data_IF_938362690337
#
_entry.id   IF_938362690337
#
_cell.length_a   1.000
_cell.length_b   1.000
_cell.length_c   1.000
_cell.angle_alpha   90.00
_cell.angle_beta   90.00
_cell.angle_gamma   90.00
#
_symmetry.space_group_name_H-M   'P 1'
#
loop_
_entity.id
_entity.type
_entity.pdbx_description
1 polymer ?
#
# COMPACT_ATOMS: atom_id res chain seq x y z
N UNK A 1 -24.99 -23.35 13.41
CA UNK A 1 -24.40 -22.26 14.57
C UNK A 1 -24.02 -20.90 13.05
N UNK A 2 -24.00 -19.89 13.69
CA UNK A 2 -24.10 -19.22 13.30
C UNK A 2 -22.31 -18.73 13.61
N UNK A 3 -21.63 -18.92 12.27
CA UNK A 3 -20.19 -18.42 12.50
C UNK A 3 -19.92 -17.04 12.48
N UNK A 4 -19.65 -16.47 14.04
CA UNK A 4 -19.30 -15.28 14.24
C UNK A 4 -18.26 -14.25 13.56
N UNK A 5 -18.82 -13.87 12.65
CA UNK A 5 -17.96 -12.68 11.85
C UNK A 5 -17.12 -11.56 12.85
N UNK A 6 -16.02 -11.87 12.93
CA UNK A 6 -15.08 -10.89 14.00
C UNK A 6 -15.60 -9.74 13.60
N UNK A 7 -16.01 -8.74 14.84
CA UNK A 7 -16.75 -7.91 14.69
C UNK A 7 -15.85 -7.09 14.74
N UNK A 8 -15.74 -5.88 13.50
CA UNK A 8 -14.31 -5.22 13.97
C UNK A 8 -14.24 -4.27 15.00
N UNK A 9 -12.90 -4.46 15.83
CA UNK A 9 -13.10 -3.66 16.97
C UNK A 9 -13.13 -2.10 16.59
N UNK A 10 -13.40 -1.47 17.64
CA UNK A 10 -13.98 0.47 16.85
C UNK A 10 -14.38 0.60 15.42
N UNK A 11 -15.39 -0.03 15.45
CA UNK A 11 -16.03 0.25 14.21
C UNK A 11 -16.50 1.72 13.65
N UNK A 12 -17.38 2.35 15.02
CA UNK A 12 -17.39 3.88 14.57
C UNK A 12 -16.42 4.73 14.30
N UNK A 13 -15.67 4.86 15.09
CA UNK A 13 -14.12 5.36 15.28
C UNK A 13 -13.53 5.29 13.68
N UNK A 14 -13.53 4.04 13.11
CA UNK A 14 -12.92 3.27 11.50
C UNK A 14 -13.78 4.12 10.83
N UNK A 15 -15.23 4.35 10.95
CA UNK A 15 -15.61 4.85 9.76
C UNK A 15 -15.95 6.42 10.44
N UNK A 16 -15.76 7.11 11.40
CA UNK A 16 -15.89 8.81 11.26
C UNK A 16 -14.13 9.33 10.97
N UNK A 17 -13.55 8.28 11.16
CA UNK A 17 -11.64 8.51 10.42
C UNK A 17 -11.66 8.32 8.74
N UNK A 18 -12.11 7.41 8.51
CA UNK A 18 -12.91 6.97 6.63
C UNK A 18 -12.96 8.22 6.04
N UNK A 19 -14.47 8.45 6.80
CA UNK A 19 -15.49 9.71 6.42
C UNK A 19 -14.72 10.78 6.47
N UNK A 20 -14.04 11.09 7.49
CA UNK A 20 -12.96 12.44 7.57
C UNK A 20 -11.69 12.17 6.46
N UNK A 21 -11.18 11.41 6.28
CA UNK A 21 -10.32 11.28 5.31
C UNK A 21 -11.03 11.17 4.26
N UNK A 22 -12.19 10.73 3.69
CA UNK A 22 -12.70 10.76 2.22
C UNK A 22 -12.95 12.46 1.82
N UNK A 23 -13.50 13.05 3.11
CA UNK A 23 -13.85 14.45 3.06
C UNK A 23 -12.99 15.17 3.10
N UNK A 24 -11.81 15.59 3.83
CA UNK A 24 -10.35 16.25 3.24
C UNK A 24 -9.84 16.08 1.70
N UNK A 25 -9.80 14.40 1.67
CA UNK A 25 -8.88 14.20 0.38
C UNK A 25 -10.08 14.73 -0.62
N UNK A 26 -11.22 14.59 -0.67
CA UNK A 26 -12.26 15.01 -1.70
C UNK A 26 -11.80 16.92 -1.93
N UNK A 27 -12.01 17.32 -0.30
CA UNK A 27 -11.56 18.79 -0.39
C UNK A 27 -10.10 19.50 -1.14
N UNK A 28 -9.36 18.51 -0.82
CA UNK A 28 -7.69 18.87 -1.06
C UNK A 28 -7.94 18.49 -2.68
N UNK A 29 -8.34 17.96 -3.25
CA UNK A 29 -8.59 17.95 -5.07
C UNK A 29 -9.48 18.85 -5.58
N UNK A 30 -11.00 19.20 -4.95
CA UNK A 30 -11.29 20.29 -5.14
C UNK A 30 -11.20 21.57 -4.78
N UNK A 31 -10.19 21.82 -3.83
CA UNK A 31 -9.32 23.17 -4.05
C UNK A 31 -8.11 23.16 -4.75
N UNK A 32 -7.50 22.01 -5.16
CA UNK A 32 -6.06 22.12 -6.18
C UNK A 32 -6.85 22.29 -7.58
N UNK A 33 -7.87 21.74 -7.75
CA UNK A 33 -8.88 22.51 -9.26
C UNK A 33 -9.17 23.96 -9.09
N UNK A 34 -9.69 24.71 -8.06
CA UNK A 34 -10.37 26.54 -7.57
C UNK A 34 -8.67 26.74 -7.63
N UNK A 35 -7.53 26.51 -6.66
CA UNK A 35 -6.59 27.11 -7.42
C UNK A 35 -6.19 28.01 -8.34
N UNK A 36 -6.26 26.14 -9.19
CA UNK A 36 -5.76 26.67 -11.23
C UNK A 36 -6.53 27.34 -11.45
N UNK A 37 -8.47 27.66 -11.32
CA UNK A 37 -9.27 27.91 -12.38
C UNK A 37 -9.15 29.19 -12.12
N UNK A 38 -9.27 29.48 -11.14
CA UNK A 38 -9.63 30.67 -10.44
C UNK A 38 -8.29 31.57 -10.62
N UNK A 39 -6.86 31.30 -9.56
CA UNK A 39 -6.11 32.05 -9.43
C UNK A 39 -4.92 31.71 -10.68
N UNK A 40 -4.83 30.50 -11.36
CA UNK A 40 -3.87 30.15 -12.33
C UNK A 40 -4.39 30.19 -13.89
N UNK A 41 -5.28 30.47 -14.14
CA UNK A 41 -6.13 31.08 -15.37
C UNK A 41 -6.52 30.09 -16.39
N UNK A 42 -6.71 28.37 -15.68
CA UNK A 42 -7.26 26.85 -16.32
C UNK A 42 -6.11 26.29 -16.46
N UNK A 43 -6.64 25.59 -17.62
CA UNK A 43 -5.68 24.27 -18.50
C UNK A 43 -5.37 24.55 -19.79
N UNK A 44 -4.60 23.63 -20.51
CA UNK A 44 -4.03 23.79 -21.94
C UNK A 44 -3.13 22.72 -21.78
N UNK A 45 -2.86 22.57 -22.91
CA UNK A 45 -1.41 21.08 -23.02
C UNK A 45 -0.98 21.69 -25.04
N UNK A 46 -0.47 22.93 -24.37
CA UNK A 46 0.28 23.46 -25.28
C UNK A 46 2.10 24.25 -25.13
N UNK A 47 2.83 23.66 -24.00
CA UNK A 47 3.80 23.97 -23.21
C UNK A 47 3.77 25.33 -22.72
N UNK A 48 2.50 25.94 -22.58
CA UNK A 48 2.11 27.36 -21.59
C UNK A 48 2.00 26.82 -20.03
N UNK A 49 2.25 27.57 -19.26
CA UNK A 49 2.22 28.03 -17.61
C UNK A 49 0.88 26.55 -17.55
N UNK A 50 -0.29 27.24 -18.13
CA UNK A 50 -1.55 26.27 -18.15
C UNK A 50 -1.60 24.62 -18.31
N UNK A 51 -0.18 24.42 -19.15
CA UNK A 51 -0.53 23.25 -19.25
C UNK A 51 0.47 22.65 -17.87
N UNK A 52 1.34 23.51 -17.37
CA UNK A 52 2.09 22.91 -16.53
C UNK A 52 1.04 22.81 -14.69
N UNK A 53 -0.12 23.72 -15.33
CA UNK A 53 -1.28 23.45 -13.96
C UNK A 53 -1.96 22.41 -14.14
N UNK A 54 -1.64 21.24 -14.89
CA UNK A 54 -1.85 19.46 -14.96
C UNK A 54 -0.80 18.95 -13.57
N UNK A 55 0.04 19.19 -13.30
CA UNK A 55 0.93 18.63 -12.34
C UNK A 55 0.37 19.13 -10.79
N UNK A 56 0.17 19.67 -10.46
CA UNK A 56 -0.59 19.73 -8.76
C UNK A 56 -1.79 18.96 -9.11
N UNK A 57 -2.78 19.43 -9.81
CA UNK A 57 -4.20 18.94 -10.02
C UNK A 57 -4.04 17.83 -9.56
N UNK A 58 -2.74 16.33 -10.91
CA UNK A 58 -2.95 15.30 -11.43
C UNK A 58 -2.05 14.41 -10.31
N UNK A 59 -1.20 15.30 -9.47
CA UNK A 59 -0.16 14.81 -8.29
C UNK A 59 -1.32 14.38 -6.82
N UNK A 60 -1.73 15.68 -6.70
CA UNK A 60 -3.45 15.34 -5.76
C UNK A 60 -4.60 14.54 -5.90
N UNK A 61 -4.73 14.72 -6.75
CA UNK A 61 -5.43 13.59 -7.47
C UNK A 61 -5.15 12.24 -7.48
N UNK A 62 -4.31 11.60 -8.16
CA UNK A 62 -3.56 10.59 -8.81
C UNK A 62 -2.27 9.79 -6.63
N UNK A 63 -1.53 10.88 -6.47
CA UNK A 63 -0.49 10.29 -6.22
C UNK A 63 -0.89 10.89 -4.25
N UNK A 64 -1.37 11.88 -4.27
CA UNK A 64 -2.54 11.72 -2.45
C UNK A 64 -3.43 10.85 -2.09
N UNK A 65 -4.39 11.86 -3.25
CA UNK A 65 -5.90 11.17 -3.13
C UNK A 65 -6.09 9.58 -3.34
N UNK A 66 -6.09 9.28 -4.75
CA UNK A 66 -6.61 7.53 -4.85
C UNK A 66 -5.01 6.76 -4.09
N UNK A 67 -3.83 7.29 -4.14
CA UNK A 67 -3.10 6.63 -3.98
C UNK A 67 -2.71 6.45 -2.53
N UNK A 68 -3.73 7.10 -1.69
CA UNK A 68 -4.27 6.87 0.22
C UNK A 68 -5.34 6.17 0.14
N UNK A 69 -6.48 6.20 -0.96
CA UNK A 69 -7.16 5.12 -0.45
C UNK A 69 -6.90 3.92 -1.15
N UNK A 70 -5.21 3.84 -2.14
CA UNK A 70 -5.28 2.26 -2.33
C UNK A 70 -4.36 1.92 -0.89
N UNK A 71 -3.74 2.50 -0.24
CA UNK A 71 -3.18 2.44 0.82
C UNK A 71 -3.95 1.54 1.95
N UNK A 72 -5.34 2.34 1.98
CA UNK A 72 -5.94 1.76 3.09
C UNK A 72 -7.31 1.06 2.33
N UNK A 73 -7.26 0.02 1.54
CA UNK A 73 -8.10 -0.12 0.71
C UNK A 73 -8.58 -2.00 1.09
N UNK A 74 -7.58 -2.39 1.84
CA UNK A 74 -7.40 -3.64 2.40
C UNK A 74 -8.27 -3.57 3.95
N UNK A 75 -8.25 -2.59 4.35
CA UNK A 75 -8.51 -2.17 6.18
C UNK A 75 -10.37 -1.96 5.71
N UNK A 76 -10.70 -1.89 4.89
CA UNK A 76 -12.17 -1.82 4.77
C UNK A 76 -12.83 -3.01 4.96
N UNK A 77 -13.74 -2.67 6.25
CA UNK A 77 -14.19 -3.96 7.26
C UNK A 77 -15.26 -4.92 6.14
N UNK A 78 -15.64 -4.17 5.15
CA UNK A 78 -17.10 -4.45 4.53
C UNK A 78 -16.48 -5.30 3.65
N UNK A 79 -14.93 -4.85 2.94
CA UNK A 79 -14.36 -5.74 2.12
C UNK A 79 -14.01 -7.41 2.59
N UNK A 80 -13.69 -7.79 4.03
CA UNK A 80 -13.18 -8.84 4.89
C UNK A 80 -13.37 -10.09 4.11
N UNK A 81 -14.63 -9.88 3.73
CA UNK A 81 -15.61 -11.38 3.32
C UNK A 81 -15.28 -11.02 1.62
N UNK A 82 -14.90 -10.38 0.76
CA UNK A 82 -14.93 -10.19 -0.69
C UNK A 82 -14.01 -11.04 -0.75
N UNK A 83 -13.29 -11.80 -1.99
CA UNK A 83 -12.35 -12.29 -2.29
C UNK A 83 -10.88 -12.18 -2.31
N UNK A 84 -9.86 -12.03 -1.50
CA UNK A 84 -8.93 -11.58 -1.66
C UNK A 84 -8.17 -10.90 -2.97
N UNK A 85 -8.33 -12.00 -4.20
CA UNK A 85 -7.68 -11.69 -5.21
C UNK A 85 -7.95 -10.15 -5.62
N UNK A 86 -9.90 -10.24 -5.59
CA UNK A 86 -10.32 -9.08 -6.06
C UNK A 86 -10.18 -7.59 -5.40
N UNK A 87 -9.85 -8.23 -4.02
CA UNK A 87 -8.64 -6.49 -3.60
C UNK A 87 -7.32 -6.92 -4.07
N UNK A 88 -6.76 -7.40 -3.95
CA UNK A 88 -5.57 -7.53 -4.97
C UNK A 88 -5.83 -6.89 -6.24
N UNK A 89 -6.86 -7.03 -7.30
CA UNK A 89 -7.03 -6.35 -8.51
C UNK A 89 -7.72 -4.94 -7.93
N UNK A 90 -7.76 -4.63 -6.96
CA UNK A 90 -8.80 -3.38 -6.66
C UNK A 90 -7.15 -2.40 -6.18
N UNK A 91 -6.58 -3.04 -5.39
CA UNK A 91 -5.44 -2.56 -4.99
C UNK A 91 -4.51 -2.16 -6.17
N UNK A 92 -4.10 -2.77 -6.77
CA UNK A 92 -2.99 -2.34 -8.13
C UNK A 92 -3.86 -2.04 -9.33
N UNK A 93 -5.54 -1.90 -9.20
CA UNK A 93 -6.03 -0.91 -10.25
C UNK A 93 -6.07 0.76 -9.65
N UNK A 94 -6.15 0.64 -8.34
CA UNK A 94 -5.87 2.23 -8.40
C UNK A 94 -4.62 2.39 -7.53
N UNK A 95 -3.96 1.87 -7.61
CA UNK A 95 -2.34 1.90 -7.54
C UNK A 95 -1.66 3.00 -9.29
N UNK A 96 -2.09 1.61 -10.30
CA UNK A 96 -2.00 1.96 -11.50
C UNK A 96 -2.17 3.34 -12.04
N UNK A 97 -3.84 3.44 -11.13
CA UNK A 97 -4.62 4.71 -11.92
C UNK A 97 -3.33 5.78 -11.66
N UNK A 98 -3.07 5.90 -10.02
CA UNK A 98 -2.24 6.66 -9.49
C UNK A 98 -1.15 6.96 -9.94
N UNK A 99 -0.15 6.03 -10.73
CA UNK A 99 0.79 6.31 -11.45
C UNK A 99 0.78 6.87 -12.81
N UNK A 100 -0.58 6.60 -13.41
CA UNK A 100 -0.95 6.85 -14.90
C UNK A 100 -0.87 8.55 -14.76
N UNK A 101 -1.42 9.13 -13.35
CA UNK A 101 -1.72 10.12 -13.30
C UNK A 101 -0.69 10.94 -12.88
N UNK A 102 0.31 10.29 -12.21
CA UNK A 102 1.64 11.48 -11.64
C UNK A 102 2.64 11.20 -13.08
N UNK A 103 2.81 10.24 -13.86
CA UNK A 103 3.63 10.07 -14.80
C UNK A 103 2.93 11.34 -16.00
N UNK A 104 1.48 11.65 -16.37
CA UNK A 104 1.09 12.62 -16.78
C UNK A 104 1.18 14.20 -16.03
N UNK A 105 1.28 14.22 -15.20
CA UNK A 105 1.97 15.27 -14.29
C UNK A 105 3.07 15.58 -14.81
N UNK A 106 3.76 14.57 -14.28
CA UNK A 106 5.34 15.06 -14.89
C UNK A 106 5.39 15.46 -15.83
N UNK A 107 5.15 14.69 -16.96
CA UNK A 107 5.15 15.20 -18.35
C UNK A 107 4.71 16.60 -18.52
N UNK A 108 3.83 16.75 -18.28
CA UNK A 108 3.08 18.16 -18.41
C UNK A 108 4.17 19.27 -17.46
N UNK A 109 4.68 19.35 -16.72
CA UNK A 109 5.82 19.91 -16.05
C UNK A 109 7.02 19.72 -16.79
N UNK A 110 7.24 18.85 -17.34
CA UNK A 110 8.62 18.52 -18.34
C UNK A 110 8.85 19.12 -19.49
N UNK A 111 7.37 19.60 -20.41
CA UNK A 111 6.74 20.17 -21.32
C UNK A 111 6.93 21.46 -21.34
N UNK A 112 6.31 22.01 -20.01
CA UNK A 112 6.47 23.72 -19.47
C UNK A 112 7.85 24.02 -19.76
N UNK A 113 9.01 23.23 -18.91
CA UNK A 113 9.90 23.42 -18.52
C UNK A 113 10.67 23.83 -20.05
N UNK A 114 10.74 22.70 -20.75
CA UNK A 114 11.60 22.50 -22.16
C UNK A 114 10.90 23.57 -23.56
N UNK A 115 9.67 23.55 -23.10
CA UNK A 115 8.99 24.91 -24.40
C UNK A 115 9.23 26.39 -23.53
N UNK A 116 9.47 26.71 -22.38
CA UNK A 116 9.89 27.71 -21.38
C UNK A 116 10.88 27.93 -20.93
N UNK A 117 12.37 26.77 -21.34
CA UNK A 117 13.62 26.95 -21.49
C UNK A 117 13.91 27.10 -20.24
N UNK A 118 13.42 26.31 -19.77
CA UNK A 118 13.29 26.31 -17.42
C UNK A 118 14.59 24.96 -17.93
N UNK A 119 15.31 25.33 -16.69
CA UNK A 119 16.49 23.82 -16.56
C UNK A 119 15.39 22.89 -15.99
N UNK A 120 15.48 21.21 -15.86
CA UNK A 120 15.24 20.53 -15.45
C UNK A 120 16.12 20.23 -14.00
N UNK A 121 15.18 19.51 -13.63
CA UNK A 121 15.66 18.69 -12.11
C UNK A 121 16.84 19.04 -11.36
N UNK A 122 16.61 20.51 -10.98
CA UNK A 122 17.36 21.58 -10.38
C UNK A 122 17.34 21.33 -8.84
N UNK A 123 15.33 21.16 -8.07
CA UNK A 123 15.60 21.69 -7.18
C UNK A 123 14.82 20.76 -6.24
N UNK A 124 14.99 20.19 -5.20
CA UNK A 124 15.10 19.29 -4.42
C UNK A 124 13.63 18.84 -4.19
N UNK A 125 12.31 19.62 -4.62
CA UNK A 125 10.75 18.88 -5.01
C UNK A 125 11.17 18.01 -5.91
N UNK A 126 11.90 18.27 -7.06
CA UNK A 126 12.31 17.46 -8.47
C UNK A 126 13.08 16.43 -7.91
N UNK A 127 14.23 16.20 -6.94
CA UNK A 127 15.04 15.34 -6.66
C UNK A 127 14.26 14.20 -6.12
N UNK A 128 13.01 14.92 -5.22
CA UNK A 128 12.50 13.53 -4.31
C UNK A 128 11.57 12.98 -5.37
N UNK A 129 10.59 14.04 -6.12
CA UNK A 129 9.70 13.52 -6.81
C UNK A 129 9.83 12.68 -7.66
N UNK A 130 11.06 12.91 -8.49
CA UNK A 130 10.90 12.01 -9.35
C UNK A 130 11.61 10.39 -9.16
N UNK A 131 12.55 10.56 -7.74
CA UNK A 131 12.67 9.51 -6.70
C UNK A 131 11.46 8.54 -6.57
N UNK A 132 10.22 9.25 -5.53
CA UNK A 132 9.28 8.69 -5.74
C UNK A 132 8.56 8.33 -6.45
N UNK A 133 8.72 9.02 -7.83
CA UNK A 133 8.20 8.18 -8.53
C UNK A 133 8.69 6.73 -9.47
N UNK A 134 9.81 6.98 -9.56
CA UNK A 134 10.61 6.03 -10.11
C UNK A 134 10.46 4.45 -8.93
N UNK A 135 10.64 4.83 -7.57
CA UNK A 135 10.39 3.90 -6.33
C UNK A 135 8.93 3.25 -6.64
N UNK A 136 8.07 4.08 -6.88
CA UNK A 136 6.44 3.77 -6.84
C UNK A 136 6.31 3.02 -7.96
N UNK A 137 6.91 2.41 -9.40
CA UNK A 137 6.84 2.10 -10.36
C UNK A 137 7.59 0.81 -9.97
N UNK A 138 8.35 0.96 -9.22
CA UNK A 138 9.23 -0.45 -8.88
C UNK A 138 8.38 -1.21 -7.76
N UNK A 139 7.61 -0.54 -6.78
CA UNK A 139 6.87 -1.29 -5.87
C UNK A 139 5.53 -1.89 -6.94
N UNK A 140 4.96 -0.70 -7.96
CA UNK A 140 3.41 -1.44 -8.28
C UNK A 140 3.85 -2.91 -9.07
N UNK A 141 5.35 -2.79 -9.82
CA UNK A 141 5.77 -4.06 -10.47
C UNK A 141 5.84 -4.79 -9.79
N UNK A 142 6.80 -4.90 -9.07
CA UNK A 142 7.41 -5.93 -7.95
C UNK A 142 5.96 -6.49 -6.97
N UNK A 143 5.21 -5.67 -6.90
CA UNK A 143 3.95 -6.03 -5.97
C UNK A 143 2.90 -6.73 -6.92
N UNK A 144 2.65 -6.74 -8.04
CA UNK A 144 1.97 -7.48 -9.17
C UNK A 144 2.83 -8.81 -9.29
N UNK A 145 3.98 -8.62 -9.83
CA UNK A 145 4.73 -9.96 -9.92
C UNK A 145 4.67 -10.66 -8.67
N UNK A 146 4.87 -10.90 -7.65
CA UNK A 146 5.20 -10.71 -6.44
C UNK A 146 3.70 -11.58 -5.55
N UNK A 147 3.01 -10.56 -5.34
CA UNK A 147 1.57 -10.41 -4.88
C UNK A 147 0.26 -10.87 -5.66
N UNK A 148 -0.22 -10.20 -6.88
CA UNK A 148 -1.09 -10.56 -7.76
C UNK A 148 -0.74 -11.98 -8.38
N UNK A 149 0.60 -12.19 -9.43
CA UNK A 149 0.59 -13.29 -10.05
C UNK A 149 0.81 -14.68 -9.48
N UNK A 150 0.71 -15.97 -9.94
CA UNK A 150 0.51 -17.38 -8.99
C UNK A 150 1.98 -17.60 -8.52
N UNK A 151 2.72 -16.99 -9.88
CA UNK A 151 4.31 -17.78 -9.78
C UNK A 151 5.53 -17.82 -8.43
N UNK A 152 5.10 -16.58 -7.30
CA UNK A 152 5.94 -16.59 -6.76
C UNK A 152 6.07 -17.43 -5.31
N UNK A 153 6.75 -17.77 -4.94
CA UNK A 153 7.00 -18.81 -4.17
C UNK A 153 5.91 -18.29 -2.37
N UNK A 154 6.07 -19.17 -1.74
CA UNK A 154 5.17 -18.81 -0.56
C UNK A 154 6.65 -18.01 0.15
N UNK A 155 7.98 -18.49 0.49
CA UNK A 155 8.80 -17.87 1.22
C UNK A 155 9.27 -16.45 0.65
N UNK A 156 9.05 -16.10 -0.67
CA UNK A 156 9.38 -14.91 -1.32
C UNK A 156 8.54 -14.22 -0.89
N UNK A 157 7.06 -14.14 -1.05
CA UNK A 157 6.27 -13.34 -0.63
C UNK A 157 5.85 -13.13 0.91
N UNK A 158 6.55 -14.26 1.68
CA UNK A 158 6.42 -13.39 3.28
C UNK A 158 8.00 -13.05 3.73
N UNK A 159 8.87 -13.18 2.73
CA UNK A 159 10.25 -12.15 2.94
C UNK A 159 9.85 -10.33 2.65
N UNK A 160 9.31 -10.69 1.49
CA UNK A 160 8.64 -9.22 0.55
C UNK A 160 7.57 -8.32 1.41
N UNK A 161 6.71 -8.84 1.71
CA UNK A 161 5.52 -8.32 2.54
C UNK A 161 6.12 -7.12 3.40
N UNK A 162 6.77 -7.23 4.38
CA UNK A 162 6.94 -6.19 5.48
C UNK A 162 7.54 -5.12 4.71
N UNK A 163 8.86 -5.47 3.52
CA UNK A 163 9.23 -4.49 2.77
C UNK A 163 8.42 -3.55 1.83
N UNK A 164 7.45 -4.27 1.12
CA UNK A 164 6.30 -3.83 0.56
C UNK A 164 5.64 -3.01 1.27
N UNK A 165 4.93 -3.37 2.43
CA UNK A 165 4.21 -2.55 3.34
C UNK A 165 5.01 -0.73 3.92
N UNK A 166 6.24 -1.42 4.31
CA UNK A 166 6.84 -0.47 4.89
C UNK A 166 7.20 0.48 3.36
N UNK A 167 8.20 0.35 2.63
CA UNK A 167 8.45 1.18 1.31
C UNK A 167 6.89 2.11 1.21
N UNK A 168 5.67 1.07 0.64
CA UNK A 168 4.26 2.05 0.54
C UNK A 168 4.15 2.90 1.01
N UNK A 169 3.85 2.70 2.81
CA UNK A 169 3.94 3.53 3.86
C UNK A 169 4.54 4.75 3.73
N UNK A 170 6.05 4.82 3.60
CA UNK A 170 7.26 5.57 3.62
C UNK A 170 7.19 6.37 2.04
N UNK A 171 6.77 5.78 0.89
CA UNK A 171 6.14 6.52 -0.28
C UNK A 171 5.52 7.16 -0.28
N UNK A 172 4.06 7.08 0.39
CA UNK A 172 3.17 7.90 0.49
C UNK A 172 3.30 9.33 1.67
N UNK A 173 4.17 9.28 2.38
CA UNK A 173 4.72 10.21 3.30
C UNK A 173 5.36 11.25 2.29
N UNK A 174 6.38 10.83 1.97
CA UNK A 174 7.47 11.02 0.96
C UNK A 174 6.91 12.15 -0.42
N UNK A 175 5.21 11.28 -0.64
CA UNK A 175 4.30 12.33 -1.54
C UNK A 175 4.08 13.34 -0.83
N UNK A 176 3.43 13.30 0.22
CA UNK A 176 2.68 14.36 1.14
C UNK A 176 4.01 15.47 0.92
N UNK A 177 5.41 14.68 1.83
CA UNK A 177 5.98 16.29 1.72
C UNK A 177 6.98 16.95 0.88
N UNK A 178 6.80 15.52 -0.81
CA UNK A 178 6.78 16.37 -2.11
C UNK A 178 6.13 17.49 -2.48
N UNK A 179 4.98 17.12 -2.31
CA UNK A 179 3.72 18.17 -2.84
C UNK A 179 3.73 19.30 -1.97
N UNK A 180 3.60 19.20 -0.60
CA UNK A 180 4.52 20.78 0.28
C UNK A 180 5.50 21.45 -0.07
N UNK A 181 6.54 20.66 -0.84
CA UNK A 181 8.08 21.57 -1.15
C UNK A 181 7.14 22.20 -2.66
N UNK A 182 6.80 21.71 -3.55
CA UNK A 182 5.87 22.03 -4.96
C UNK A 182 5.31 23.09 -4.68
N UNK A 183 4.33 22.74 -3.74
CA UNK A 183 3.23 23.91 -3.82
C UNK A 183 3.55 25.18 -2.68
N UNK A 184 4.88 25.10 -2.09
CA UNK A 184 5.48 26.15 -1.72
C UNK A 184 6.62 26.89 -2.48
N UNK A 185 7.34 26.09 -3.14
CA UNK A 185 8.19 26.62 -4.61
C UNK A 185 6.87 27.14 -5.64
N UNK A 186 6.27 26.87 -5.92
CA UNK A 186 5.28 27.12 -7.22
C UNK A 186 4.60 28.41 -6.73
N UNK A 187 4.53 28.56 -5.54
CA UNK A 187 3.31 29.96 -4.56
C UNK A 187 4.63 31.07 -4.91
N UNK A 188 5.74 30.64 -3.93
CA UNK A 188 6.98 32.01 -4.32
C UNK A 188 6.99 32.27 -5.92
N UNK A 189 7.46 31.27 -6.93
CA UNK A 189 7.85 31.80 -7.95
C UNK A 189 6.43 32.45 -8.51
N UNK A 190 5.04 32.10 -8.44
CA UNK A 190 4.38 32.50 -8.93
C UNK A 190 3.54 33.78 -8.36
N UNK A 191 3.67 34.64 -7.03
CA UNK A 191 3.23 35.67 -6.42
C UNK A 191 4.50 36.71 -5.75
N UNK A 192 5.81 36.13 -6.39
CA UNK A 192 7.46 36.33 -5.62
C UNK A 192 7.15 36.28 -4.02
N UNK A 193 8.56 36.20 -3.43
CA UNK A 193 8.68 36.04 -1.73
C UNK A 193 7.57 37.21 -1.30
N UNK A 194 8.29 38.64 -2.21
CA UNK A 194 7.33 39.73 -1.48
C UNK A 194 6.03 39.74 -1.27
N UNK A 195 5.58 39.30 -2.31
CA UNK A 195 4.14 39.89 -1.99
C UNK A 195 3.41 38.25 -1.42
N UNK A 196 4.12 36.84 -1.57
CA UNK A 196 3.69 36.16 -0.99
C UNK A 196 3.31 36.29 0.93
N UNK A 197 4.22 36.96 1.58
CA UNK A 197 4.68 37.56 3.17
C UNK A 197 3.28 38.64 3.15
N UNK A 198 3.11 38.89 2.30
CA UNK A 198 1.70 39.86 2.53
C UNK A 198 0.47 39.38 2.75
N UNK A 199 0.45 37.91 2.66
CA UNK A 199 -0.76 36.82 2.86
C UNK A 199 -1.98 36.70 1.50
N UNK A 200 -1.44 37.48 0.86
CA UNK A 200 -2.85 37.34 -0.05
C UNK A 200 -3.84 35.90 -0.31
N UNK A 201 -5.13 36.10 -1.35
CA UNK A 201 -5.96 35.25 -0.80
C UNK A 201 -5.40 34.02 -1.17
N UNK A 202 -4.77 34.06 -2.36
CA UNK A 202 -4.27 33.01 -3.13
C UNK A 202 -3.31 32.37 -2.49
N UNK A 203 -2.64 32.91 -1.98
CA UNK A 203 -1.40 32.32 -0.70
C UNK A 203 -2.23 31.78 0.58
N UNK A 204 -3.28 31.92 0.98
CA UNK A 204 -4.10 32.08 2.85
C UNK A 204 -4.22 30.39 1.84
N UNK A 205 -5.21 30.59 0.24
CA UNK A 205 -5.96 29.16 -0.19
C UNK A 205 -4.73 28.20 -0.13
N UNK A 206 -3.44 28.37 -0.62
CA UNK A 206 -2.89 27.23 -0.97
C UNK A 206 -2.14 26.58 0.00
N UNK A 207 -1.88 27.97 0.69
CA UNK A 207 -1.51 27.41 2.64
C UNK A 207 -2.38 26.23 2.82
N UNK A 208 -4.00 26.47 2.72
CA UNK A 208 -4.89 25.95 3.69
C UNK A 208 -5.14 24.19 2.80
N UNK A 209 -4.65 24.62 1.72
CA UNK A 209 -4.42 23.19 0.63
C UNK A 209 -3.55 22.07 1.24
N UNK A 210 -2.42 23.09 1.87
CA UNK A 210 -0.99 22.03 2.02
C UNK A 210 -1.60 21.51 3.60
N UNK A 211 -2.25 21.98 4.29
CA UNK A 211 -2.53 21.57 5.47
C UNK A 211 -3.31 20.82 5.57
N UNK A 212 -4.83 20.68 4.55
CA UNK A 212 -5.47 19.69 4.40
C UNK A 212 -4.77 18.37 3.69
N UNK A 213 -3.59 18.74 3.20
CA UNK A 213 -2.62 17.27 2.61
C UNK A 213 -2.27 16.58 3.86
N UNK A 214 -1.51 17.39 4.59
CA UNK A 214 -0.88 17.26 5.62
C UNK A 214 -2.17 16.32 6.26
N UNK A 215 -3.14 16.84 6.78
CA UNK A 215 -4.38 15.94 7.88
C UNK A 215 -4.71 14.63 7.30
N UNK A 216 -5.06 14.61 5.89
CA UNK A 216 -5.38 13.40 4.63
C UNK A 216 -4.35 12.57 5.12
N UNK A 217 -2.83 12.40 5.23
CA UNK A 217 -1.98 11.61 4.99
C UNK A 217 -1.71 11.36 6.70
N UNK A 218 -1.94 12.19 7.38
CA UNK A 218 -2.32 11.81 8.72
C UNK A 218 -3.06 10.55 9.11
N UNK A 219 -4.26 11.09 8.61
CA UNK A 219 -5.52 10.66 8.72
C UNK A 219 -5.27 8.95 8.08
N UNK A 220 -4.61 8.74 7.07
CA UNK A 220 -4.40 7.62 6.22
C UNK A 220 -3.12 6.98 6.55
N UNK A 221 -2.43 7.03 7.54
CA UNK A 221 -1.13 6.71 8.04
C UNK A 221 -1.52 6.09 9.26
N UNK A 222 -2.45 7.28 10.17
CA UNK A 222 -3.18 6.35 11.20
C UNK A 222 -4.01 5.23 10.88
N UNK A 223 -5.09 5.25 10.39
CA UNK A 223 -5.53 4.22 9.84
C UNK A 223 -4.95 2.76 8.72
N UNK A 224 -3.79 3.10 8.61
CA UNK A 224 -2.56 2.37 7.56
C UNK A 224 -1.74 1.61 8.69
N UNK A 225 -1.69 1.84 10.08
CA UNK A 225 -1.16 1.69 11.19
C UNK A 225 -1.69 0.84 12.52
N UNK A 226 -3.32 0.69 12.40
CA UNK A 226 -3.71 0.15 13.64
C UNK A 226 -3.80 -1.28 13.07
N UNK A 227 -3.10 -2.20 13.91
CA UNK A 227 -3.01 -3.43 14.07
C UNK A 227 -4.42 -4.37 13.71
N UNK A 228 -5.55 -3.35 14.70
CA UNK A 228 -6.83 -4.27 14.34
C UNK A 228 -7.77 -4.04 13.33
N UNK A 229 -7.53 -2.94 12.87
CA UNK A 229 -7.78 -2.82 11.34
C UNK A 229 -7.57 -3.52 10.11
N UNK A 230 -6.17 -4.59 10.45
CA UNK A 230 -5.63 -5.24 9.34
C UNK A 230 -6.67 -6.05 9.09
N UNK A 231 -6.84 -6.50 7.85
CA UNK A 231 -7.68 -7.47 7.12
C UNK A 231 -7.38 -8.87 7.59
N UNK A 232 -8.19 -9.54 8.09
CA UNK A 232 -8.35 -10.56 8.83
C UNK A 232 -7.59 -11.84 8.22
N UNK A 233 -6.52 -12.22 8.39
CA UNK A 233 -5.86 -13.38 7.69
C UNK A 233 -7.16 -14.48 7.19
N UNK A 234 -6.98 -15.27 5.87
CA UNK A 234 -7.83 -16.28 5.18
C UNK A 234 -7.61 -17.10 6.16
N UNK A 235 -8.81 -17.90 6.42
CA UNK A 235 -8.19 -19.24 7.40
C UNK A 235 -8.45 -19.81 6.42
N UNK A 236 -6.77 -20.49 6.61
CA UNK A 236 -6.19 -21.31 5.51
C UNK A 236 -7.57 -22.48 6.23
N UNK A 237 -7.95 -22.96 4.80
CA UNK A 237 -9.25 -23.73 5.33
C UNK A 237 -8.96 -25.11 5.94
N UNK A 238 -9.89 -25.13 7.02
CA UNK A 238 -9.59 -25.97 7.54
C UNK A 238 -10.13 -26.78 7.74
N UNK A 239 -8.91 -28.14 7.32
CA UNK A 239 -9.14 -29.34 7.62
C UNK A 239 -9.57 -29.68 5.48
N UNK A 240 -8.52 -29.76 5.24
CA UNK A 240 -8.68 -31.67 4.42
C UNK A 240 -8.23 -32.58 5.67
N UNK A 241 -9.96 -32.73 6.72
CA UNK A 241 -9.39 -34.09 7.09
C UNK A 241 -9.34 -35.18 5.68
N UNK A 242 -8.63 -36.31 6.17
CA UNK A 242 -8.34 -37.62 5.99
C UNK A 242 -9.83 -37.65 5.20
N UNK A 243 -10.51 -38.09 4.07
CA UNK A 243 -11.89 -38.39 4.04
C UNK A 243 -11.39 -40.08 4.56
N UNK A 244 -12.81 -40.33 5.44
CA UNK A 244 -13.44 -41.61 5.71
C UNK A 244 -12.73 -42.52 6.71
N UNK A 245 -12.72 -42.03 7.81
CA UNK A 245 -12.83 -43.15 9.10
C UNK A 245 -14.53 -44.14 9.35
N UNK A 246 -15.14 -44.96 8.31
CA UNK A 246 -16.05 -45.25 8.65
C UNK A 246 -16.11 -46.01 9.92
N UNK A 247 -17.00 -46.06 10.81
CA UNK A 247 -16.95 -47.24 11.33
C UNK A 247 -18.16 -48.26 10.95
N UNK A 248 -17.35 -49.36 10.94
CA UNK A 248 -18.32 -50.94 10.90
C UNK A 248 -17.76 -51.87 11.71
N UNK A 249 -18.23 -52.43 12.37
CA UNK A 249 -18.37 -53.84 13.28
C UNK A 249 -18.05 -55.15 12.38
N UNK A 250 -17.33 -55.88 12.79
CA UNK A 250 -17.44 -57.42 13.89
C UNK A 250 -16.23 -58.54 13.54
N UNK A 251 -16.36 -58.95 14.70
CA UNK A 251 -15.23 -60.20 14.75
C UNK A 251 -14.90 -61.52 13.85
N UNK A 252 -13.74 -61.91 13.59
CA UNK A 252 -13.74 -63.06 13.75
C UNK A 252 -12.16 -63.62 13.63
N UNK A 253 -11.63 -64.42 14.63
CA UNK A 253 -10.85 -65.34 14.85
C UNK A 253 -10.52 -66.33 14.07
N UNK A 254 -9.39 -66.32 13.47
CA UNK A 254 -8.19 -67.57 13.25
C UNK A 254 -6.84 -67.76 13.69
N UNK A 255 -6.67 -69.00 14.15
CA UNK A 255 -5.36 -68.93 14.74
C UNK A 255 -4.32 -69.95 13.77
N UNK A 256 -3.38 -69.87 14.05
CA UNK A 256 -2.01 -70.98 13.47
C UNK A 256 -1.24 -70.90 12.21
N UNK A 257 0.16 -71.07 12.27
CA UNK A 257 1.17 -71.19 13.16
C UNK A 257 2.32 -71.78 12.36
N UNK A 258 4.09 -71.46 12.66
CA UNK A 258 5.14 -71.77 12.52
C UNK A 258 5.52 -71.61 11.55
N UNK A 259 6.67 -70.82 12.05
CA UNK A 259 8.41 -71.37 11.88
C UNK A 259 9.38 -71.59 10.48
N UNK A 260 10.74 -70.65 10.70
CA UNK A 260 11.37 -70.97 9.86
C UNK A 260 12.65 -69.77 9.93
N UNK A 261 14.02 -70.53 10.22
CA UNK A 261 15.56 -70.17 10.86
C UNK A 261 16.22 -69.10 9.97
N UNK A 262 16.86 -67.94 10.29
CA UNK A 262 18.68 -67.94 10.40
C UNK A 262 18.69 -66.89 8.51
N UNK A 263 19.78 -66.39 8.65
CA UNK A 263 20.95 -65.64 9.05
C UNK A 263 21.23 -64.50 8.76
N UNK A 264 22.12 -63.78 9.46
CA UNK A 264 22.91 -62.29 9.19
C UNK A 264 23.25 -61.42 7.63
N UNK A 265 23.28 -60.22 7.64
CA UNK A 265 24.16 -59.22 7.91
C UNK A 265 23.56 -58.17 8.08
N UNK A 266 24.14 -57.26 9.23
CA UNK A 266 23.83 -55.39 9.25
C UNK A 266 25.42 -55.13 8.43
N UNK A 267 25.22 -53.45 8.11
CA UNK A 267 25.42 -52.32 8.70
C UNK A 267 24.77 -50.92 8.27
N UNK A 268 24.35 -50.15 9.47
CA UNK A 268 24.36 -48.97 9.96
C UNK A 268 23.86 -47.65 8.87
N UNK A 269 22.99 -46.52 8.50
CA UNK A 269 23.56 -45.66 9.60
C UNK A 269 22.46 -44.48 8.98
N UNK A 270 21.97 -43.44 9.92
CA UNK A 270 21.39 -42.56 10.03
C UNK A 270 20.38 -42.00 9.40
N UNK A 271 19.77 -42.08 10.36
CA UNK A 271 18.11 -40.61 9.81
C UNK A 271 17.50 -40.18 11.13
N UNK A 272 18.08 -40.08 12.41
CA UNK A 272 17.64 -39.64 13.71
C UNK A 272 18.39 -38.12 14.35
N UNK A 273 19.48 -37.97 13.46
CA UNK A 273 20.17 -36.62 14.23
C UNK A 273 19.58 -35.44 13.64
N UNK A 274 18.89 -35.42 12.54
CA UNK A 274 18.74 -33.94 11.69
C UNK A 274 17.02 -33.72 12.67
N UNK A 275 16.72 -34.60 13.34
CA UNK A 275 14.75 -33.70 13.67
C UNK A 275 15.20 -32.94 15.08
N UNK A 276 15.86 -33.63 15.54
CA UNK A 276 16.55 -32.93 17.20
C UNK A 276 17.01 -31.40 17.27
N UNK A 277 17.60 -30.68 16.37
CA UNK A 277 18.15 -29.48 15.77
C UNK A 277 16.87 -28.58 16.00
N UNK A 278 15.88 -28.90 15.00
CA UNK A 278 14.85 -28.22 14.38
C UNK A 278 13.62 -27.45 16.19
N UNK A 279 14.04 -28.42 16.68
CA UNK A 279 12.79 -28.09 18.14
C UNK A 279 13.06 -26.89 18.67
N UNK A 280 14.70 -26.37 19.19
CA UNK A 280 15.51 -26.17 19.71
C UNK A 280 15.36 -24.10 19.79
N UNK A 281 14.72 -23.72 17.84
CA UNK A 281 14.60 -22.38 17.90
C UNK A 281 13.46 -21.99 17.77
N UNK A 282 12.39 -22.67 18.05
CA UNK A 282 11.23 -21.87 18.07
C UNK A 282 10.48 -21.64 19.96
N UNK A 283 11.59 -21.48 20.73
CA UNK A 283 11.23 -21.07 21.51
C UNK A 283 12.07 -20.06 22.51
N UNK A 284 12.92 -19.24 21.80
CA UNK A 284 14.13 -18.24 22.27
C UNK A 284 13.87 -16.89 21.71
N UNK A 285 12.57 -16.78 20.92
CA UNK A 285 11.98 -15.71 20.04
C UNK A 285 11.03 -14.68 20.82
N UNK A 286 10.27 -15.44 21.91
CA UNK A 286 9.48 -14.81 22.87
C UNK A 286 9.93 -14.02 24.41
N UNK A 287 10.75 -13.41 24.22
CA UNK A 287 11.36 -12.02 25.40
C UNK A 287 11.80 -10.83 25.11
N UNK A 288 12.15 -9.72 25.05
CA UNK A 288 12.29 -8.69 24.93
C UNK A 288 11.15 -7.86 23.40
N UNK A 289 11.01 -6.49 24.39
CA UNK A 289 10.85 -5.57 24.11
C UNK A 289 9.77 -4.50 24.68
N UNK A 290 10.24 -3.57 25.42
CA UNK A 290 9.89 -2.74 26.33
C UNK A 290 9.54 -1.55 24.85
#
# INVERSE_FOLDING_TARGET
AAHGARKMEDYGRFLALLASALLVGFASVVLSLVWVFQYRGGLSWDGSEKEFNWHPILMVMGFVFIQGIAVIVYRLPWTWKCSKLLMKFIHAGLNTIALILAIVATVSAFDFHNASNIPNMYSLHSWIGLTVVILYCLQLFSGVAVFLLPFAPVRLRAALMPIHVYSGLTMFAAVIATALIGITEKIIFALSAFSYQKSPPEGIFVNCLGVLLVIFGSLILWMASRPHWKRPPEENAKILSPIGATPESTEAESTMTNSGNADKSDPRSNTEAARKENIKFDEAGQRSTM
#
